data_IF_501227887505
#
_entry.id   IF_501227887505
#
_cell.length_a   1.000
_cell.length_b   1.000
_cell.length_c   1.000
_cell.angle_alpha   90.00
_cell.angle_beta   90.00
_cell.angle_gamma   90.00
#
_symmetry.space_group_name_H-M   'P 1'
#
loop_
_entity.id
_entity.type
_entity.pdbx_description
1 polymer ?
#
# COMPACT_ATOMS: atom_id res chain seq x y z
N UNK A 1 52.12 61.43 -38.60
CA UNK A 1 50.66 61.18 -38.14
C UNK A 1 49.86 60.25 -38.89
N UNK A 2 49.82 58.78 -38.19
CA UNK A 2 48.75 57.85 -38.79
C UNK A 2 47.92 58.15 -37.82
N UNK A 3 46.60 57.76 -38.00
CA UNK A 3 45.52 57.74 -37.49
C UNK A 3 44.67 56.39 -37.75
N UNK A 4 45.33 55.51 -36.39
CA UNK A 4 44.51 54.02 -36.56
C UNK A 4 43.12 54.70 -36.01
N UNK A 5 42.11 54.02 -36.73
CA UNK A 5 40.60 54.23 -37.03
C UNK A 5 40.52 52.38 -36.17
N UNK A 6 40.07 51.97 -34.88
CA UNK A 6 39.44 50.98 -34.71
C UNK A 6 38.06 50.78 -34.64
N UNK A 7 37.63 49.82 -35.35
CA UNK A 7 36.03 49.33 -35.88
C UNK A 7 35.55 48.11 -35.15
N UNK A 8 35.58 48.41 -33.95
CA UNK A 8 34.94 47.58 -32.94
C UNK A 8 33.32 47.11 -33.84
N UNK A 9 33.46 45.64 -33.98
CA UNK A 9 31.92 45.09 -34.52
C UNK A 9 31.72 44.26 -33.17
N UNK A 10 30.75 44.44 -32.90
CA UNK A 10 29.83 43.93 -31.75
C UNK A 10 29.08 42.58 -32.76
N UNK A 11 29.59 41.74 -31.92
CA UNK A 11 28.73 40.59 -32.45
C UNK A 11 27.76 40.21 -31.27
N UNK A 12 26.19 40.38 -31.96
CA UNK A 12 25.31 40.04 -31.51
C UNK A 12 24.74 38.60 -31.11
N UNK A 13 25.70 38.11 -29.94
CA UNK A 13 24.76 36.59 -29.88
C UNK A 13 23.65 36.18 -29.09
N UNK A 14 22.78 36.12 -29.84
CA UNK A 14 21.70 35.93 -29.64
C UNK A 14 21.33 34.81 -29.07
N UNK A 15 22.23 34.54 -27.75
CA UNK A 15 22.02 32.85 -27.22
C UNK A 15 20.28 32.43 -26.99
N UNK A 16 20.00 31.72 -28.16
CA UNK A 16 18.75 31.12 -27.86
C UNK A 16 18.50 30.16 -26.89
N UNK A 17 18.64 30.11 -25.86
CA UNK A 17 18.37 29.03 -24.77
C UNK A 17 17.03 28.99 -24.68
N UNK A 18 16.89 28.01 -25.55
CA UNK A 18 15.34 27.24 -25.23
C UNK A 18 15.44 26.45 -23.64
N UNK A 19 15.01 27.67 -22.75
CA UNK A 19 14.45 27.19 -21.35
C UNK A 19 13.93 26.26 -21.75
N UNK A 20 14.41 24.52 -21.31
CA UNK A 20 13.64 23.36 -21.22
C UNK A 20 12.75 23.33 -20.25
N UNK A 21 11.65 24.25 -20.40
CA UNK A 21 10.32 24.48 -19.38
C UNK A 21 10.57 23.36 -18.21
N UNK A 22 10.94 23.00 -17.30
CA UNK A 22 10.94 22.31 -16.20
C UNK A 22 9.46 21.89 -15.86
N UNK A 23 9.21 21.03 -16.59
CA UNK A 23 7.11 20.62 -15.66
C UNK A 23 7.85 20.26 -14.43
N UNK A 24 7.56 21.43 -13.19
CA UNK A 24 7.93 20.85 -11.91
C UNK A 24 6.44 21.34 -11.70
N UNK A 25 5.39 20.02 -11.16
CA UNK A 25 4.49 19.20 -10.60
C UNK A 25 4.27 20.09 -9.41
N UNK A 26 3.34 21.03 -9.65
CA UNK A 26 2.64 22.20 -9.37
C UNK A 26 1.35 21.51 -7.88
N UNK A 27 1.48 21.75 -6.87
CA UNK A 27 0.64 20.89 -6.41
C UNK A 27 0.90 22.33 -4.55
N UNK A 28 0.22 21.46 -4.11
CA UNK A 28 -0.10 22.38 -2.53
C UNK A 28 -0.47 21.34 -1.08
N UNK A 29 0.94 21.51 -0.60
CA UNK A 29 1.05 20.41 0.20
C UNK A 29 0.78 20.56 1.59
N UNK A 30 0.08 20.35 2.63
CA UNK A 30 -0.70 19.97 3.85
C UNK A 30 -0.28 19.01 4.54
N UNK A 31 -0.01 19.00 6.20
CA UNK A 31 0.46 18.40 7.16
C UNK A 31 -0.50 18.30 8.17
N UNK A 32 -1.40 17.52 9.00
CA UNK A 32 -1.94 17.11 9.99
C UNK A 32 -1.70 15.60 10.58
N UNK A 33 -2.49 15.86 11.56
CA UNK A 33 -2.61 14.78 12.22
C UNK A 33 -4.19 14.18 12.69
N UNK A 34 -4.53 12.79 12.47
CA UNK A 34 -5.86 12.46 13.35
C UNK A 34 -5.67 11.06 14.12
N UNK A 35 -6.64 10.69 14.54
CA UNK A 35 -6.77 10.05 15.78
C UNK A 35 -5.95 10.45 17.21
N UNK A 36 -5.55 8.99 17.37
CA UNK A 36 -4.99 9.61 19.38
C UNK A 36 -5.79 9.77 20.19
N UNK A 37 -5.18 9.02 21.64
CA UNK A 37 -5.43 9.96 22.56
C UNK A 37 -4.96 10.18 23.39
N UNK A 38 -4.90 10.63 24.69
CA UNK A 38 -4.41 10.84 25.78
C UNK A 38 -4.54 9.60 26.80
N UNK A 39 -3.11 9.19 27.19
CA UNK A 39 -2.75 8.22 28.26
C UNK A 39 -2.27 8.59 29.47
N UNK A 40 -2.64 8.44 30.40
CA UNK A 40 -2.23 8.75 31.55
C UNK A 40 -0.50 7.55 31.61
N UNK A 41 0.70 8.02 32.81
CA UNK A 41 1.57 7.14 32.85
C UNK A 41 1.50 7.17 34.35
N UNK A 42 1.87 6.32 35.21
CA UNK A 42 2.26 5.91 36.52
C UNK A 42 3.01 7.57 36.98
N UNK A 43 4.13 7.74 36.28
CA UNK A 43 4.44 9.59 36.92
C UNK A 43 3.23 10.74 37.13
N UNK A 44 1.81 10.13 36.70
CA UNK A 44 0.67 11.45 36.46
C UNK A 44 0.76 11.94 35.09
N UNK A 45 1.96 12.17 34.27
CA UNK A 45 1.99 12.28 33.14
C UNK A 45 1.51 11.99 32.30
N UNK A 46 0.82 12.74 31.52
CA UNK A 46 -0.12 12.31 30.11
C UNK A 46 0.53 12.74 29.10
N UNK A 47 0.41 11.71 27.81
CA UNK A 47 1.13 11.34 26.59
C UNK A 47 -0.31 11.36 25.61
N UNK A 48 0.40 11.73 24.73
CA UNK A 48 -0.60 11.22 23.39
C UNK A 48 0.00 9.89 22.35
N UNK A 49 -0.53 8.89 22.08
CA UNK A 49 -0.54 8.16 21.30
C UNK A 49 -1.44 7.22 20.55
N UNK A 50 -1.27 6.61 19.51
CA UNK A 50 -2.30 6.36 18.25
C UNK A 50 -2.39 7.22 17.50
N UNK A 51 -1.96 8.66 17.57
CA UNK A 51 -1.84 9.47 16.30
C UNK A 51 -1.70 9.28 15.12
N UNK A 52 -1.87 9.46 14.04
CA UNK A 52 -1.79 9.37 12.94
C UNK A 52 -1.17 10.48 11.59
N UNK A 53 0.17 10.44 11.27
CA UNK A 53 0.53 11.19 10.37
C UNK A 53 -0.13 11.58 9.04
N UNK A 54 -0.43 12.53 8.60
CA UNK A 54 -1.40 12.61 7.12
C UNK A 54 -0.71 13.74 6.22
N UNK A 55 -0.19 13.30 4.92
CA UNK A 55 0.48 14.56 4.56
C UNK A 55 -0.88 14.39 3.38
N UNK A 56 -1.22 15.67 2.73
CA UNK A 56 -2.39 15.67 1.88
C UNK A 56 -1.57 16.86 0.91
N UNK A 57 -1.85 16.10 -0.58
CA UNK A 57 -1.16 16.73 -1.92
C UNK A 57 -2.56 17.34 -2.69
N UNK A 58 -2.74 18.61 -2.70
CA UNK A 58 -3.75 19.27 -3.63
C UNK A 58 -3.06 19.58 -5.09
N UNK A 59 -3.67 18.83 -6.17
CA UNK A 59 -3.50 19.62 -7.46
C UNK A 59 -3.96 21.11 -7.70
N UNK A 60 -3.38 21.71 -8.67
CA UNK A 60 -3.62 22.66 -8.77
C UNK A 60 -5.09 22.52 -9.89
N UNK A 61 -5.41 21.92 -10.34
CA UNK A 61 -6.57 21.48 -10.46
C UNK A 61 -7.33 19.99 -10.72
N UNK A 62 -8.51 20.31 -9.32
CA UNK A 62 -9.04 19.02 -9.23
C UNK A 62 -9.77 18.55 -10.20
N UNK A 63 -9.74 17.51 -10.59
CA UNK A 63 -10.63 16.35 -11.72
C UNK A 63 -11.57 15.37 -11.41
N UNK A 64 -10.99 14.90 -10.02
CA UNK A 64 -11.88 13.71 -9.28
C UNK A 64 -12.62 14.10 -8.06
N UNK A 65 -13.69 13.49 -7.77
CA UNK A 65 -14.83 13.59 -6.76
C UNK A 65 -14.14 13.43 -5.61
N UNK A 66 -13.76 12.54 -5.56
CA UNK A 66 -12.65 11.52 -4.50
C UNK A 66 -11.39 11.25 -4.45
N UNK A 67 -10.49 12.05 -3.23
CA UNK A 67 -9.48 11.87 -2.46
C UNK A 67 -8.94 10.31 -2.89
N UNK A 68 -7.83 10.15 -2.74
CA UNK A 68 -6.95 8.92 -2.69
C UNK A 68 -6.40 8.75 -1.35
N UNK A 69 -6.63 7.90 -0.50
CA UNK A 69 -5.77 7.78 0.78
C UNK A 69 -4.70 6.45 0.57
N UNK A 70 -3.33 6.85 0.38
CA UNK A 70 -2.29 6.04 0.34
C UNK A 70 -2.08 5.48 1.29
N UNK A 71 -1.96 4.16 1.80
CA UNK A 71 -1.80 3.30 3.12
C UNK A 71 -0.45 2.23 2.85
N UNK A 72 0.93 2.30 3.29
CA UNK A 72 1.96 1.84 3.24
C UNK A 72 2.04 0.56 3.95
N UNK A 73 2.61 -0.15 3.33
CA UNK A 73 2.70 -1.90 4.04
C UNK A 73 3.71 -1.78 5.23
N UNK A 74 4.32 -3.36 5.59
CA UNK A 74 5.07 -2.96 6.82
C UNK A 74 6.28 -2.40 6.52
N UNK A 75 7.04 -2.07 7.56
CA UNK A 75 8.25 -1.75 7.78
C UNK A 75 8.55 -0.62 6.73
N UNK A 76 7.23 0.27 5.94
CA UNK A 76 7.62 1.56 4.90
C UNK A 76 6.64 2.65 5.53
N UNK A 77 7.26 3.61 4.94
CA UNK A 77 6.10 4.43 5.44
C UNK A 77 5.53 5.58 3.98
N UNK A 78 5.23 6.59 3.93
CA UNK A 78 4.25 7.34 3.07
C UNK A 78 5.37 7.51 2.14
N UNK A 79 6.71 7.19 2.04
CA UNK A 79 7.86 7.56 1.14
C UNK A 79 7.86 6.59 -0.27
N UNK A 80 7.55 5.83 0.09
CA UNK A 80 7.07 4.34 -0.84
C UNK A 80 6.36 5.27 -2.03
N UNK A 81 5.34 5.98 -1.97
CA UNK A 81 4.78 6.72 -2.87
C UNK A 81 5.13 8.11 -3.29
N UNK A 82 5.81 8.19 -2.67
CA UNK A 82 6.68 9.90 -3.15
C UNK A 82 7.26 9.43 -4.26
N UNK A 83 8.63 8.44 -4.03
CA UNK A 83 9.93 8.33 -4.84
C UNK A 83 9.87 7.18 -4.44
N UNK A 84 10.93 6.62 -5.97
CA UNK A 84 11.17 5.12 -6.05
C UNK A 84 12.96 5.02 -5.23
N UNK A 85 13.15 4.12 -5.02
CA UNK A 85 14.67 4.00 -4.70
C UNK A 85 15.95 4.26 -5.64
N UNK A 86 15.42 4.67 -6.68
CA UNK A 86 16.25 4.64 -7.93
C UNK A 86 16.27 6.52 -8.54
N UNK A 87 15.27 7.22 -7.33
CA UNK A 87 15.33 8.64 -8.00
C UNK A 87 13.56 9.02 -8.90
N UNK A 88 12.69 8.04 -9.40
CA UNK A 88 11.97 8.39 -10.06
C UNK A 88 10.90 9.19 -9.32
N UNK A 89 9.88 9.93 -10.20
CA UNK A 89 8.24 9.56 -8.79
C UNK A 89 7.79 8.79 -8.88
N UNK A 90 6.84 8.65 -7.60
CA UNK A 90 6.71 7.54 -6.93
C UNK A 90 4.90 7.61 -7.47
N UNK A 91 4.11 7.12 -6.63
CA UNK A 91 2.33 7.15 -7.44
C UNK A 91 1.85 8.47 -7.52
N UNK A 92 2.27 8.45 -5.95
CA UNK A 92 1.50 10.32 -5.50
C UNK A 92 1.94 11.03 -6.65
N UNK A 93 2.53 11.55 -7.38
CA UNK A 93 3.11 12.25 -8.46
C UNK A 93 1.93 12.12 -9.44
N UNK A 94 2.09 10.50 -9.78
CA UNK A 94 1.55 10.86 -11.18
C UNK A 94 0.07 10.95 -10.71
N UNK A 95 -0.57 10.49 -9.59
CA UNK A 95 -2.34 10.74 -9.38
C UNK A 95 -2.90 12.25 -9.11
N UNK A 96 -1.49 12.92 -8.39
CA UNK A 96 -1.63 14.57 -8.19
C UNK A 96 -1.48 15.03 -9.50
N UNK A 97 -0.76 14.40 -10.38
CA UNK A 97 -0.57 14.98 -12.02
C UNK A 97 -1.66 14.51 -12.38
N UNK A 98 -3.08 13.89 -12.37
CA UNK A 98 -4.01 13.37 -13.50
C UNK A 98 -4.97 14.21 -12.26
N UNK A 99 -5.16 15.00 -11.31
CA UNK A 99 -5.87 15.88 -11.08
C UNK A 99 -6.73 15.26 -9.61
N UNK A 100 -5.98 14.00 -8.85
CA UNK A 100 -6.31 13.31 -7.72
C UNK A 100 -5.99 14.39 -6.70
N UNK A 101 -6.67 14.78 -5.52
CA UNK A 101 -5.91 15.30 -4.14
C UNK A 101 -5.53 13.48 -3.54
N UNK A 102 -4.39 13.48 -2.79
CA UNK A 102 -4.39 12.60 -2.66
C UNK A 102 -3.24 12.32 -1.29
N UNK A 103 -4.12 11.78 -0.22
CA UNK A 103 -3.06 11.76 1.07
C UNK A 103 -3.28 10.24 1.53
N UNK A 104 -1.49 11.13 2.21
CA UNK A 104 -0.49 9.75 2.17
C UNK A 104 -0.41 9.79 3.85
N UNK A 105 -0.66 8.71 4.59
CA UNK A 105 -0.56 8.44 6.45
C UNK A 105 0.98 7.88 6.00
N UNK A 106 1.38 8.08 7.25
CA UNK A 106 2.47 6.78 8.46
C UNK A 106 1.59 6.39 9.11
N UNK A 107 1.75 4.84 9.56
CA UNK A 107 0.74 4.28 10.25
C UNK A 107 1.20 4.78 11.54
N UNK A 108 0.10 4.55 12.41
CA UNK A 108 0.17 5.17 13.86
C UNK A 108 1.59 4.35 14.68
N UNK A 109 2.48 4.72 15.14
CA UNK A 109 3.76 4.38 16.13
C UNK A 109 4.81 4.11 14.75
N UNK A 110 4.94 4.69 13.72
CA UNK A 110 5.50 4.89 12.39
C UNK A 110 6.06 5.97 11.66
N UNK A 111 7.08 5.77 11.58
CA UNK A 111 7.87 7.44 10.98
C UNK A 111 7.48 8.22 11.62
N UNK A 112 6.88 9.19 10.88
CA UNK A 112 6.45 10.85 11.52
C UNK A 112 4.99 10.56 12.46
N UNK A 113 4.57 9.42 12.05
CA UNK A 113 3.30 9.37 13.47
C UNK A 113 4.16 8.77 14.95
N UNK A 114 4.36 9.21 15.82
CA UNK A 114 5.57 9.30 16.88
C UNK A 114 4.75 8.26 17.94
N UNK A 115 5.53 7.49 18.39
CA UNK A 115 5.67 6.32 19.43
C UNK A 115 6.62 6.73 20.58
N UNK A 116 5.88 5.80 21.62
CA UNK A 116 6.75 6.23 22.61
C UNK A 116 6.92 4.79 23.45
N UNK A 117 8.11 4.26 24.13
CA UNK A 117 8.75 3.70 24.39
C UNK A 117 7.80 2.65 25.69
N UNK A 118 7.49 3.38 26.18
CA UNK A 118 6.84 3.05 27.43
C UNK A 118 5.34 3.00 27.54
N UNK A 119 4.82 2.86 26.45
CA UNK A 119 3.28 2.89 25.82
C UNK A 119 3.10 1.96 24.69
N UNK A 120 3.77 2.03 23.93
CA UNK A 120 3.95 1.70 22.81
C UNK A 120 4.36 -0.08 22.56
N UNK A 121 4.02 -1.47 22.31
CA UNK A 121 4.46 -2.57 22.66
C UNK A 121 5.84 -3.06 21.39
N UNK A 122 6.43 -3.48 21.97
CA UNK A 122 7.36 -4.44 20.90
C UNK A 122 7.50 -3.90 19.59
N UNK A 123 8.67 -3.62 18.94
CA UNK A 123 8.60 -3.62 17.82
C UNK A 123 9.25 -4.38 16.84
N UNK A 124 9.40 -4.55 15.87
CA UNK A 124 10.32 -5.65 15.08
C UNK A 124 10.65 -4.67 13.92
N UNK A 125 12.15 -5.19 12.99
CA UNK A 125 12.95 -5.07 12.41
C UNK A 125 12.65 -6.01 11.03
N UNK A 126 12.92 -5.16 9.48
CA UNK A 126 12.96 -6.94 8.80
C UNK A 126 14.83 -6.61 8.28
N UNK A 127 15.50 -7.36 8.20
CA UNK A 127 16.92 -7.58 8.24
C UNK A 127 17.02 -7.18 6.55
N UNK A 128 17.82 -7.24 6.01
CA UNK A 128 18.47 -6.94 4.50
C UNK A 128 18.08 -7.85 4.06
N UNK A 129 18.85 -9.53 4.26
CA UNK A 129 18.81 -10.70 3.76
C UNK A 129 17.02 -11.41 3.51
N UNK A 130 15.90 -10.44 4.32
CA UNK A 130 14.59 -11.06 4.15
C UNK A 130 14.30 -10.12 3.17
N UNK A 131 14.46 -9.11 2.79
CA UNK A 131 14.00 -8.26 2.29
C UNK A 131 14.58 -8.44 0.79
N UNK A 132 15.89 -8.68 0.64
CA UNK A 132 16.21 -9.36 -0.46
C UNK A 132 16.03 -10.31 -1.28
N UNK A 133 15.53 -11.76 -0.25
CA UNK A 133 14.89 -12.80 -0.88
C UNK A 133 13.33 -12.35 -1.16
N UNK A 134 12.53 -11.12 -0.41
CA UNK A 134 11.51 -11.50 -0.69
C UNK A 134 10.62 -10.71 -1.62
N UNK A 135 11.62 -8.94 -1.56
CA UNK A 135 11.12 -7.83 -2.22
C UNK A 135 11.93 -7.83 -3.40
N UNK A 136 13.21 -8.00 -3.41
CA UNK A 136 14.13 -6.95 -4.36
C UNK A 136 14.91 -7.89 -5.44
N UNK A 137 15.13 -9.38 -4.84
CA UNK A 137 16.14 -10.10 -5.26
C UNK A 137 15.71 -11.24 -5.69
N UNK A 138 14.54 -11.54 -5.48
CA UNK A 138 13.87 -13.12 -5.30
C UNK A 138 14.47 -13.96 -5.96
N UNK A 139 14.51 -13.53 -7.29
CA UNK A 139 14.56 -14.75 -8.58
C UNK A 139 16.33 -15.33 -8.01
N UNK A 140 16.88 -14.23 -7.48
CA UNK A 140 18.69 -14.93 -7.04
C UNK A 140 18.72 -15.91 -6.13
N UNK A 141 17.58 -16.46 -5.43
CA UNK A 141 17.96 -17.34 -4.23
C UNK A 141 17.12 -18.60 -4.37
N UNK A 142 17.67 -19.58 -4.34
CA UNK A 142 17.28 -21.01 -4.42
C UNK A 142 16.30 -21.36 -3.59
N UNK A 143 14.92 -22.39 -3.55
CA UNK A 143 14.08 -22.92 -2.67
C UNK A 143 12.69 -21.70 -2.52
N UNK A 144 12.95 -20.74 -3.01
CA UNK A 144 11.82 -19.79 -3.28
C UNK A 144 10.17 -20.38 -3.34
N UNK A 145 9.36 -19.39 -3.62
CA UNK A 145 7.98 -20.01 -4.15
C UNK A 145 8.13 -19.88 -6.14
N UNK A 146 6.92 -20.32 -6.31
CA UNK A 146 7.17 -21.18 -7.73
C UNK A 146 7.67 -20.16 -8.33
N UNK A 147 6.95 -18.74 -8.73
CA UNK A 147 6.93 -17.40 -9.45
C UNK A 147 8.50 -17.23 -9.09
N UNK A 148 9.22 -16.95 -8.31
CA UNK A 148 10.03 -15.88 -7.57
C UNK A 148 11.26 -15.70 -9.32
N UNK A 149 11.49 -16.74 -10.18
CA UNK A 149 12.47 -16.56 -10.68
C UNK A 149 12.08 -15.96 -11.94
N UNK A 150 10.80 -15.29 -12.14
CA UNK A 150 10.19 -14.24 -12.73
C UNK A 150 10.31 -12.71 -12.50
N UNK A 151 10.97 -12.58 -11.42
CA UNK A 151 10.98 -11.15 -10.65
C UNK A 151 12.05 -10.59 -11.84
N UNK A 152 11.94 -9.43 -12.41
CA UNK A 152 12.75 -8.48 -13.75
C UNK A 152 12.83 -7.11 -13.39
N UNK A 153 11.92 -6.78 -12.76
CA UNK A 153 11.42 -5.39 -12.22
C UNK A 153 12.33 -4.37 -11.34
N UNK A 154 12.86 -4.80 -10.78
CA UNK A 154 13.73 -4.36 -9.73
C UNK A 154 14.56 -3.27 -10.39
N UNK A 155 14.99 -2.15 -10.16
CA UNK A 155 15.66 -1.51 -10.73
C UNK A 155 17.18 -1.41 -10.13
N UNK A 156 18.69 -2.30 -10.60
CA UNK A 156 19.75 -2.31 -9.70
C UNK A 156 19.37 -3.83 -9.53
N UNK A 157 20.68 -4.63 -9.14
CA UNK A 157 20.47 -5.94 -8.17
C UNK A 157 20.23 -6.37 -7.18
N UNK A 158 19.30 -5.32 -6.45
CA UNK A 158 18.13 -5.97 -5.24
C UNK A 158 19.35 -6.37 -4.14
N UNK A 159 20.65 -5.93 -4.27
CA UNK A 159 21.46 -7.15 -2.93
C UNK A 159 22.13 -6.05 -2.20
N UNK A 160 22.49 -6.07 -1.07
CA UNK A 160 23.09 -4.90 -0.15
C UNK A 160 24.34 -4.86 -0.70
N UNK A 161 24.82 -3.00 -0.62
CA UNK A 161 26.33 -2.51 -1.42
C UNK A 161 25.28 -2.16 -3.14
N UNK A 162 24.12 -2.66 -3.32
CA UNK A 162 23.79 -1.59 -4.51
C UNK A 162 22.97 -0.49 -4.16
N UNK A 163 23.71 0.81 -4.92
CA UNK A 163 23.03 1.82 -4.30
C UNK A 163 21.57 2.18 -4.00
N UNK A 164 21.14 1.39 -5.22
CA UNK A 164 19.33 1.16 -5.44
C UNK A 164 18.45 0.58 -4.00
N UNK A 165 19.25 -0.36 -3.90
CA UNK A 165 18.99 -1.78 -2.72
C UNK A 165 19.09 -0.67 -1.04
N UNK A 166 20.45 -0.14 -1.18
CA UNK A 166 20.95 0.89 -0.29
C UNK A 166 19.88 2.27 0.46
N UNK A 167 19.37 2.47 -0.81
CA UNK A 167 18.39 3.60 -0.53
C UNK A 167 16.95 3.36 -0.08
N UNK A 168 16.32 2.30 -0.41
CA UNK A 168 15.69 1.09 -0.27
C UNK A 168 15.23 0.61 0.86
N UNK A 169 16.10 0.02 1.39
CA UNK A 169 16.67 -0.04 3.07
C UNK A 169 17.11 1.14 3.92
N UNK A 170 17.46 2.01 3.41
CA UNK A 170 17.40 3.02 4.57
C UNK A 170 16.46 3.80 4.62
N UNK A 171 14.87 3.29 3.93
CA UNK A 171 14.11 3.71 4.11
C UNK A 171 13.14 2.74 4.96
N UNK A 172 13.74 2.05 5.07
CA UNK A 172 13.00 1.08 6.36
C UNK A 172 12.97 1.09 7.76
N UNK A 173 11.73 1.10 8.03
CA UNK A 173 11.27 1.61 9.51
C UNK A 173 10.97 0.05 10.63
N UNK A 174 10.89 0.63 11.91
CA UNK A 174 10.62 -0.17 12.78
C UNK A 174 8.59 -0.22 12.80
N UNK A 175 8.39 -2.00 13.32
CA UNK A 175 6.84 -1.56 13.34
C UNK A 175 6.54 -2.43 14.22
N UNK A 176 5.36 -2.26 14.83
CA UNK A 176 4.65 -2.92 16.23
C UNK A 176 4.73 -4.65 15.48
N UNK A 177 5.08 -5.33 16.54
CA UNK A 177 5.38 -6.61 16.57
C UNK A 177 3.98 -7.39 16.58
N UNK A 178 3.10 -6.78 17.29
CA UNK A 178 1.68 -7.00 17.24
C UNK A 178 0.96 -6.30 16.19
N UNK A 179 0.14 -7.83 14.92
CA UNK A 179 -0.45 -7.25 14.28
C UNK A 179 -2.00 -6.85 14.76
N UNK A 180 -2.61 -7.37 15.63
CA UNK A 180 -3.39 -6.87 16.77
C UNK A 180 -3.38 -5.42 16.79
N UNK A 181 -2.91 -4.73 17.56
CA UNK A 181 -2.57 -3.27 17.79
C UNK A 181 -2.22 -3.11 16.51
N UNK A 182 -1.61 -3.03 15.74
CA UNK A 182 -1.63 -2.40 14.71
C UNK A 182 -2.80 -2.26 13.78
N UNK A 183 -3.62 -3.03 13.72
CA UNK A 183 -5.12 -3.05 13.21
C UNK A 183 -6.23 -2.31 14.08
N UNK A 184 -5.99 -2.55 15.03
CA UNK A 184 -6.73 -1.66 15.79
C UNK A 184 -6.46 -0.32 15.68
N UNK A 185 -4.80 0.18 16.26
CA UNK A 185 -4.99 1.77 15.87
C UNK A 185 -4.65 2.18 14.33
N UNK A 186 -4.97 1.30 13.30
CA UNK A 186 -4.86 1.75 11.90
C UNK A 186 -6.38 2.16 11.85
N UNK A 187 -7.17 0.96 12.13
CA UNK A 187 -8.80 1.28 12.31
C UNK A 187 -9.38 2.65 12.67
N UNK A 188 -8.95 2.85 13.78
CA UNK A 188 -9.52 3.89 14.73
C UNK A 188 -8.61 5.34 13.71
N UNK A 189 -7.75 5.31 13.72
CA UNK A 189 -6.83 6.67 13.05
C UNK A 189 -7.24 6.87 11.78
N UNK A 190 -7.37 5.43 10.93
CA UNK A 190 -8.11 5.41 9.65
C UNK A 190 -9.86 5.76 9.43
N UNK A 191 -10.48 5.60 10.21
CA UNK A 191 -12.07 6.05 10.50
C UNK A 191 -11.80 7.65 10.77
N UNK A 192 -11.08 8.13 11.91
CA UNK A 192 -11.21 9.39 12.23
C UNK A 192 -10.70 10.40 11.13
N UNK A 193 -9.62 9.87 10.31
CA UNK A 193 -9.00 10.07 8.68
C UNK A 193 -10.69 10.69 7.76
N UNK A 194 -11.21 9.34 7.62
CA UNK A 194 -12.25 9.23 7.10
C UNK A 194 -13.20 10.64 7.35
N UNK A 195 -13.83 10.52 8.91
CA UNK A 195 -14.71 11.53 9.63
C UNK A 195 -14.08 13.16 9.24
N UNK A 196 -12.88 13.04 8.80
CA UNK A 196 -12.13 14.89 8.84
C UNK A 196 -12.63 15.32 7.34
N UNK A 197 -12.03 14.26 6.34
CA UNK A 197 -11.86 14.58 5.08
C UNK A 197 -13.11 14.00 3.94
N UNK A 198 -14.28 13.43 4.77
CA UNK A 198 -15.37 12.73 3.60
C UNK A 198 -14.54 11.58 2.45
N UNK A 199 -15.49 11.72 2.13
CA UNK A 199 -15.22 10.08 1.25
C UNK A 199 -14.35 10.14 0.50
N UNK A 200 -14.04 8.75 0.54
CA UNK A 200 -12.12 8.24 -0.44
C UNK A 200 -11.99 7.44 -0.98
N UNK A 201 -11.66 6.88 -0.94
CA UNK A 201 -11.00 5.47 -1.92
C UNK A 201 -9.37 5.01 -1.66
N UNK A 202 -9.46 4.26 -1.08
CA UNK A 202 -8.43 3.47 -0.30
C UNK A 202 -7.60 2.65 -1.07
N UNK A 203 -6.35 3.19 -1.13
CA UNK A 203 -4.95 1.79 -1.80
C UNK A 203 -4.39 1.54 -0.75
N UNK A 204 -4.20 0.58 -0.86
CA UNK A 204 -3.49 -0.17 0.51
C UNK A 204 -2.47 -1.20 -0.11
N UNK A 205 -1.67 -1.50 0.43
CA UNK A 205 -0.42 -2.32 -0.22
C UNK A 205 0.05 -3.55 1.29
N UNK A 206 -0.14 -4.68 1.17
CA UNK A 206 0.89 -5.73 2.41
C UNK A 206 -0.09 -5.69 3.41
N UNK A 207 0.95 -5.12 4.65
CA UNK A 207 0.26 -4.78 5.81
C UNK A 207 -1.40 -4.14 6.30
N UNK A 208 -1.25 -3.18 4.91
CA UNK A 208 -2.79 -2.43 5.05
C UNK A 208 -3.57 -2.67 4.57
N UNK A 209 -3.54 -4.04 3.53
CA UNK A 209 -4.93 -4.42 3.24
C UNK A 209 -5.86 -4.81 4.15
N UNK A 210 -5.65 -5.74 5.18
CA UNK A 210 -6.33 -6.09 5.99
C UNK A 210 -7.12 -4.46 6.65
N UNK A 211 -6.07 -3.54 6.96
CA UNK A 211 -7.06 -2.36 7.28
C UNK A 211 -7.47 -1.73 6.69
N UNK A 212 -7.25 -1.85 5.34
CA UNK A 212 -8.12 -0.98 4.20
C UNK A 212 -9.99 -1.68 4.97
N UNK A 213 -10.08 -3.41 4.84
CA UNK A 213 -11.23 -3.59 5.66
C UNK A 213 -11.84 -3.40 6.33
N UNK A 214 -10.74 -2.72 7.88
CA UNK A 214 -11.09 -2.61 9.13
C UNK A 214 -11.62 -1.26 9.01
N UNK A 215 -10.93 -0.19 8.06
CA UNK A 215 -11.63 1.30 7.40
C UNK A 215 -12.76 0.88 7.00
N UNK A 216 -12.93 0.27 5.79
CA UNK A 216 -14.20 0.46 5.53
C UNK A 216 -15.51 -0.69 6.36
N UNK A 217 -15.36 -1.39 7.06
CA UNK A 217 -16.43 -2.05 8.17
C UNK A 217 -16.73 -1.01 8.94
N UNK A 218 -15.65 0.04 9.22
CA UNK A 218 -16.08 1.03 10.51
C UNK A 218 -16.50 2.63 10.13
N UNK A 219 -16.52 2.59 8.62
CA UNK A 219 -16.86 3.62 7.42
C UNK A 219 -17.64 3.43 6.18
N UNK A 220 -18.51 2.48 6.31
CA UNK A 220 -19.05 2.27 4.92
C UNK A 220 -19.03 3.14 4.09
N UNK A 221 -19.97 4.22 4.95
CA UNK A 221 -20.45 4.99 3.73
C UNK A 221 -19.62 6.22 3.35
N UNK A 222 -18.53 6.14 3.82
CA UNK A 222 -17.27 6.79 3.42
C UNK A 222 -16.24 6.51 2.40
N UNK A 223 -15.80 5.04 2.70
CA UNK A 223 -15.13 4.56 1.52
C UNK A 223 -15.97 4.04 0.26
N UNK A 224 -15.41 4.91 -0.77
CA UNK A 224 -16.11 4.56 -1.83
C UNK A 224 -15.35 3.48 -3.09
N UNK A 225 -13.77 3.35 -2.79
CA UNK A 225 -13.69 1.93 -3.47
C UNK A 225 -12.57 2.05 -2.71
N UNK A 226 -12.17 -0.19 -3.03
CA UNK A 226 -10.63 -0.09 -2.34
C UNK A 226 -9.96 -0.86 -3.73
N UNK A 227 -8.57 -0.13 -3.75
CA UNK A 227 -7.66 -0.72 -3.80
C UNK A 227 -6.48 -1.11 -3.39
N UNK A 228 -6.60 -2.73 -3.55
CA UNK A 228 -5.44 -3.73 -3.00
C UNK A 228 -4.76 -4.52 -3.53
N UNK A 229 -3.46 -4.03 -2.94
CA UNK A 229 -2.28 -4.42 -3.68
C UNK A 229 -1.50 -5.61 -2.43
N UNK A 230 -1.64 -7.03 -3.16
CA UNK A 230 -1.11 -8.21 -2.43
C UNK A 230 -1.20 -7.95 -0.45
N UNK A 231 -2.65 -7.75 -0.60
CA UNK A 231 -3.16 -8.09 1.07
C UNK A 231 -2.50 -9.11 2.17
N UNK A 232 -1.82 -8.64 3.18
CA UNK A 232 -1.41 -9.49 4.26
C UNK A 232 -2.83 -10.62 4.32
N UNK A 233 -2.16 -12.03 4.24
CA UNK A 233 -3.22 -13.32 3.95
C UNK A 233 -2.25 -14.31 4.22
N UNK A 234 -2.64 -15.68 4.03
CA UNK A 234 -3.86 -15.73 3.07
C UNK A 234 -5.17 -15.96 4.62
N UNK A 235 -6.04 -16.36 4.36
CA UNK A 235 -7.42 -16.41 5.03
C UNK A 235 -6.91 -17.68 6.31
N UNK A 236 -7.38 -17.44 7.09
CA UNK A 236 -7.51 -18.58 8.54
C UNK A 236 -6.10 -19.26 8.73
N UNK A 237 -5.32 -19.77 7.43
CA UNK A 237 -3.89 -20.53 7.91
C UNK A 237 -3.46 -20.40 6.92
N UNK A 238 -1.85 -20.31 7.01
CA UNK A 238 -0.68 -19.92 6.50
C UNK A 238 -0.36 -21.53 5.73
N UNK A 239 0.57 -21.47 4.31
CA UNK A 239 0.76 -22.42 3.99
C UNK A 239 1.37 -23.60 4.89
N UNK A 240 1.89 -23.16 6.47
CA UNK A 240 2.39 -23.95 7.22
C UNK A 240 1.79 -24.65 8.24
N UNK A 241 -0.15 -24.40 8.04
CA UNK A 241 -1.20 -24.74 8.91
C UNK A 241 -0.68 -23.76 10.36
N UNK A 242 -0.18 -22.05 10.43
CA UNK A 242 -0.08 -21.60 11.39
C UNK A 242 -1.18 -20.50 10.92
N UNK A 243 -1.83 -20.11 12.38
CA UNK A 243 -3.01 -19.40 11.92
C UNK A 243 -2.48 -17.90 11.16
N UNK A 244 -3.41 -17.58 10.55
CA UNK A 244 -2.68 -15.79 9.45
C UNK A 244 -3.85 -15.11 9.75
N UNK A 245 -5.11 -14.81 9.10
CA UNK A 245 -6.03 -14.41 9.28
C UNK A 245 -7.25 -15.02 10.01
N UNK A 246 -7.49 -14.86 11.09
CA UNK A 246 -8.25 -15.64 12.46
C UNK A 246 -9.54 -14.89 11.88
N UNK A 247 -10.01 -13.66 12.02
CA UNK A 247 -11.29 -13.58 11.31
C UNK A 247 -11.49 -13.26 10.07
N UNK A 248 -11.10 -14.22 8.96
CA UNK A 248 -10.84 -14.57 7.39
C UNK A 248 -9.99 -13.66 6.57
N UNK A 249 -10.19 -12.40 7.12
CA UNK A 249 -9.06 -11.79 5.87
C UNK A 249 -8.99 -10.43 6.77
N UNK A 250 -8.86 -10.56 8.13
CA UNK A 250 -8.40 -9.60 9.51
C UNK A 250 -7.94 -10.39 10.48
N UNK A 251 -6.80 -10.09 11.22
CA UNK A 251 -6.48 -10.60 12.69
C UNK A 251 -7.64 -10.01 14.02
N UNK A 252 -8.37 -9.23 13.65
CA UNK A 252 -9.73 -8.52 14.57
C UNK A 252 -10.83 -8.42 14.00
N UNK A 253 -12.19 -8.23 14.72
CA UNK A 253 -13.07 -9.12 14.54
C UNK A 253 -13.61 -7.89 13.31
N UNK A 254 -14.45 -7.93 12.24
CA UNK A 254 -15.29 -7.72 11.14
C UNK A 254 -16.80 -7.64 11.68
N UNK A 255 -17.67 -6.80 11.36
CA UNK A 255 -18.78 -7.02 11.38
C UNK A 255 -19.15 -8.34 10.06
N UNK A 256 -19.88 -9.39 10.77
CA UNK A 256 -20.38 -10.48 9.86
C UNK A 256 -21.70 -10.59 10.09
N UNK A 257 -22.69 -10.99 9.34
CA UNK A 257 -24.27 -11.38 9.60
C UNK A 257 -24.30 -12.88 8.68
N UNK A 258 -24.45 -13.68 9.53
CA UNK A 258 -24.93 -13.75 10.55
C UNK A 258 -23.69 -13.21 11.84
N UNK A 259 -24.38 -13.05 13.27
CA UNK A 259 -23.06 -11.87 13.82
C UNK A 259 -22.52 -12.76 14.16
N UNK A 260 -20.53 -13.10 14.51
CA UNK A 260 -19.46 -13.82 15.19
C UNK A 260 -19.36 -12.75 16.29
N UNK A 261 -19.33 -13.42 17.51
CA UNK A 261 -18.47 -13.11 18.99
C UNK A 261 -16.79 -13.73 19.14
N UNK A 262 -16.62 -14.44 18.07
CA UNK A 262 -15.54 -15.67 18.45
C UNK A 262 -14.91 -15.51 16.97
N UNK A 263 -13.75 -15.79 16.59
CA UNK A 263 -13.89 -16.48 15.51
C UNK A 263 -13.60 -18.02 15.13
N UNK A 264 -13.65 -18.63 15.94
CA UNK A 264 -13.94 -19.94 15.60
C UNK A 264 -15.80 -20.33 15.17
N UNK A 265 -16.15 -19.12 15.27
CA UNK A 265 -17.64 -19.23 14.65
C UNK A 265 -17.60 -18.99 13.56
N UNK A 266 -16.92 -18.75 12.49
CA UNK A 266 -16.23 -19.31 11.31
C UNK A 266 -15.66 -20.95 10.93
N UNK A 267 -16.89 -21.58 10.92
CA UNK A 267 -16.42 -23.45 10.56
C UNK A 267 -16.11 -22.99 9.01
N UNK A 268 -14.57 -23.76 9.73
CA UNK A 268 -13.85 -23.26 7.83
C UNK A 268 -13.88 -24.73 7.53
N UNK A 269 -12.78 -24.98 6.23
CA UNK A 269 -12.87 -26.44 5.28
C UNK A 269 -12.08 -25.99 4.74
N UNK A 270 -10.74 -26.67 4.16
CA UNK A 270 -9.66 -26.74 3.52
C UNK A 270 -9.88 -27.15 1.82
N UNK A 271 -9.34 -26.92 0.56
CA UNK A 271 -9.97 -27.17 -0.57
C UNK A 271 -9.27 -28.57 -0.57
N UNK A 272 -9.82 -29.53 -0.84
CA UNK A 272 -9.28 -30.68 -1.05
C UNK A 272 -8.34 -30.47 -2.55
N UNK A 273 -8.95 -29.61 -3.27
CA UNK A 273 -7.20 -29.24 -4.21
C UNK A 273 -7.40 -28.24 -4.23
N UNK A 274 -5.93 -27.57 -4.99
CA UNK A 274 -5.93 -26.71 -5.47
C UNK A 274 -6.07 -26.21 -6.97
N UNK A 275 -6.30 -24.16 -6.68
CA UNK A 275 -7.05 -24.17 -8.21
C UNK A 275 -6.49 -23.62 -9.40
N UNK A 276 -5.18 -24.21 -9.19
CA UNK A 276 -4.44 -23.77 -10.48
C UNK A 276 -2.79 -24.31 -10.14
N UNK A 277 -2.23 -24.60 -10.88
CA UNK A 277 -0.49 -24.97 -11.02
C UNK A 277 0.45 -23.67 -10.03
N UNK A 278 0.76 -24.66 -9.16
CA UNK A 278 1.92 -23.39 -8.45
C UNK A 278 1.07 -22.65 -7.16
N UNK A 279 -0.43 -22.58 -7.20
CA UNK A 279 -0.82 -22.31 -6.35
C UNK A 279 -1.45 -23.36 -4.76
N UNK A 280 -1.49 -22.52 -3.71
CA UNK A 280 -2.17 -23.24 -2.56
C UNK A 280 -3.55 -23.39 -2.82
N UNK A 281 -3.96 -24.47 -1.73
CA UNK A 281 -5.09 -24.88 -1.26
C UNK A 281 -5.86 -23.38 -0.66
N UNK A 282 -7.25 -23.29 -0.44
CA UNK A 282 -7.23 -21.95 -0.25
C UNK A 282 -8.07 -22.81 1.26
N UNK A 283 -8.60 -21.88 2.24
CA UNK A 283 -9.38 -22.12 3.71
C UNK A 283 -10.79 -21.31 3.07
N UNK A 284 -11.71 -21.55 3.34
CA UNK A 284 -12.89 -21.25 3.08
C UNK A 284 -14.24 -21.70 3.79
N UNK A 285 -15.24 -20.93 4.29
CA UNK A 285 -16.38 -20.66 4.88
C UNK A 285 -16.66 -22.24 4.69
N UNK A 286 -17.71 -23.06 5.41
CA UNK A 286 -18.35 -23.73 4.99
C UNK A 286 -19.87 -23.20 5.08
N UNK A 287 -20.88 -23.84 4.22
CA UNK A 287 -22.01 -23.05 3.90
C UNK A 287 -22.70 -23.39 4.99
N UNK A 288 -23.83 -22.42 4.95
CA UNK A 288 -23.94 -21.27 4.23
C UNK A 288 -22.80 -20.31 5.00
N UNK A 289 -22.05 -19.47 4.12
CA UNK A 289 -21.05 -18.62 4.36
C UNK A 289 -21.69 -17.01 5.19
N UNK A 290 -21.02 -16.71 6.35
CA UNK A 290 -21.16 -15.64 7.04
C UNK A 290 -20.92 -14.30 5.70
N UNK A 291 -21.39 -13.29 6.05
CA UNK A 291 -21.58 -12.01 4.56
C UNK A 291 -20.92 -10.93 5.18
N UNK A 292 -19.79 -10.51 4.94
CA UNK A 292 -19.19 -8.90 5.43
C UNK A 292 -19.95 -7.92 4.91
N UNK A 293 -20.79 -7.66 5.51
CA UNK A 293 -22.01 -6.39 5.03
C UNK A 293 -21.93 -5.02 5.02
N UNK A 294 -20.91 -4.89 5.61
CA UNK A 294 -19.98 -3.45 5.43
C UNK A 294 -19.30 -3.22 3.94
N UNK A 295 -18.89 -4.83 3.43
CA UNK A 295 -18.02 -4.66 2.53
C UNK A 295 -18.66 -4.79 1.08
N UNK A 296 -20.00 -4.80 1.40
CA UNK A 296 -20.56 -5.77 0.20
C UNK A 296 -20.92 -4.96 -1.38
N UNK A 297 -21.27 -3.61 -0.96
CA UNK A 297 -21.63 -2.91 -1.85
C UNK A 297 -19.88 -1.69 -2.46
N UNK A 298 -18.91 -2.31 -2.08
CA UNK A 298 -17.90 -1.32 -2.55
C UNK A 298 -17.13 -1.92 -3.97
N UNK A 299 -16.57 -1.35 -4.39
CA UNK A 299 -16.24 -1.37 -5.90
C UNK A 299 -14.79 -1.51 -5.03
N UNK A 300 -13.89 -3.11 -5.40
CA UNK A 300 -12.79 -3.67 -5.01
C UNK A 300 -11.77 -4.02 -6.16
N UNK A 301 -10.90 -3.71 -6.77
CA UNK A 301 -9.43 -3.87 -7.13
C UNK A 301 -8.98 -4.46 -6.35
N UNK A 302 -8.46 -6.25 -6.69
CA UNK A 302 -7.20 -7.12 -5.76
C UNK A 302 -6.19 -7.15 -7.12
N UNK A 303 -5.20 -6.50 -6.49
CA UNK A 303 -3.79 -6.47 -7.53
C UNK A 303 -2.81 -7.69 -7.29
N UNK A 304 -2.30 -8.66 -7.88
CA UNK A 304 -1.48 -9.76 -7.91
C UNK A 304 -0.23 -9.71 -9.01
N UNK A 305 1.23 -9.10 -8.31
CA UNK A 305 1.80 -9.58 -9.14
C UNK A 305 2.21 -10.64 -9.42
N UNK A 306 2.95 -10.93 -10.56
CA UNK A 306 3.52 -12.02 -11.40
C UNK A 306 4.33 -12.85 -10.53
N UNK A 307 5.47 -12.76 -9.84
CA UNK A 307 6.54 -13.05 -9.04
C UNK A 307 6.84 -12.71 -7.80
N UNK A 308 5.93 -12.18 -7.03
CA UNK A 308 5.47 -11.90 -5.99
C UNK A 308 5.54 -13.17 -4.89
N UNK A 309 5.83 -13.26 -3.87
CA UNK A 309 5.72 -14.29 -2.47
C UNK A 309 3.99 -14.33 -2.60
N UNK A 310 3.61 -13.36 -2.94
CA UNK A 310 1.55 -13.62 -3.04
C UNK A 310 0.91 -14.29 -3.86
N UNK A 311 1.68 -14.24 -4.90
CA UNK A 311 1.23 -15.13 -6.41
C UNK A 311 0.71 -16.02 -5.62
N UNK A 312 1.23 -17.52 -5.19
CA UNK A 312 0.92 -18.57 -4.87
C UNK A 312 -0.79 -18.26 -3.81
N UNK A 313 -0.77 -17.34 -3.51
CA UNK A 313 -1.74 -17.67 -2.28
C UNK A 313 -3.14 -16.36 -2.28
N UNK A 314 -3.05 -15.18 -2.83
CA UNK A 314 -3.31 -13.76 -2.56
C UNK A 314 -4.78 -14.27 -3.00
N UNK A 315 -5.21 -15.18 -4.18
CA UNK A 315 -6.63 -15.21 -4.85
C UNK A 315 -7.24 -16.57 -3.83
N UNK A 316 -7.06 -16.81 -2.64
CA UNK A 316 -7.70 -16.84 -1.26
C UNK A 316 -8.39 -16.17 -0.18
N UNK A 317 -7.84 -14.92 -0.47
CA UNK A 317 -8.38 -14.06 0.11
C UNK A 317 -9.75 -13.41 -0.91
N UNK A 318 -8.88 -13.07 -2.11
CA UNK A 318 -10.48 -12.86 -3.13
C UNK A 318 -11.06 -13.63 -2.96
N UNK A 319 -11.00 -14.87 -3.07
CA UNK A 319 -12.00 -16.37 -3.07
C UNK A 319 -12.97 -15.95 -1.48
N UNK A 320 -12.26 -15.61 -0.66
CA UNK A 320 -13.18 -15.43 0.76
C UNK A 320 -14.01 -14.30 0.97
N UNK A 321 -13.48 -13.23 0.27
CA UNK A 321 -14.33 -11.69 -0.02
C UNK A 321 -15.83 -12.32 -0.96
N UNK A 322 -15.66 -12.80 -1.90
CA UNK A 322 -16.87 -13.36 -2.90
C UNK A 322 -17.56 -14.48 -1.92
N UNK A 323 -16.83 -15.50 -1.15
CA UNK A 323 -17.89 -16.33 -0.64
C UNK A 323 -18.59 -15.46 0.61
N UNK A 324 -17.82 -14.57 1.04
CA UNK A 324 -18.93 -13.24 2.39
C UNK A 324 -19.52 -12.66 1.53
N UNK A 325 -20.24 -12.23 0.20
CA UNK A 325 -20.74 -12.04 -0.11
C UNK A 325 -20.14 -10.57 -1.05
N UNK A 326 -18.80 -10.38 -1.11
CA UNK A 326 -18.09 -9.14 -1.56
C UNK A 326 -17.52 -9.29 -2.90
N UNK A 327 -18.21 -8.73 -3.54
CA UNK A 327 -17.89 -8.27 -5.07
C UNK A 327 -16.39 -7.80 -4.89
N UNK A 328 -15.25 -8.26 -6.23
CA UNK A 328 -14.24 -7.58 -6.20
C UNK A 328 -13.73 -8.60 -7.55
N UNK A 329 -12.71 -7.40 -8.05
CA UNK A 329 -11.97 -7.88 -9.85
C UNK A 329 -10.79 -8.05 -8.95
N UNK A 330 -10.70 -9.48 -9.71
CA UNK A 330 -9.04 -10.33 -8.99
C UNK A 330 -8.70 -9.94 -10.43
N UNK A 331 -7.44 -9.36 -10.32
CA UNK A 331 -6.41 -8.66 -11.54
C UNK A 331 -4.99 -9.62 -11.30
N UNK A 332 -5.04 -10.45 -11.93
CA UNK A 332 -3.29 -10.80 -12.10
C UNK A 332 -2.58 -9.76 -13.12
N UNK A 333 -1.58 -9.43 -12.72
CA UNK A 333 -0.65 -8.39 -13.61
C UNK A 333 -0.20 -8.70 -15.22
N UNK A 334 -0.35 -10.40 -15.10
CA UNK A 334 0.78 -11.01 -16.00
C UNK A 334 -0.47 -11.00 -17.31
N UNK A 335 -1.70 -11.27 -16.90
CA UNK A 335 -2.87 -11.32 -17.60
C UNK A 335 -3.37 -10.07 -18.20
N UNK A 336 -2.66 -8.62 -17.92
CA UNK A 336 -3.33 -7.80 -18.19
C UNK A 336 -1.90 -7.10 -19.18
N UNK A 337 -0.63 -7.74 -19.46
CA UNK A 337 0.47 -7.85 -20.00
C UNK A 337 1.53 -7.14 -19.47
N UNK A 338 1.18 -6.93 -17.64
CA UNK A 338 2.45 -6.38 -16.79
C UNK A 338 2.87 -7.20 -16.22
N UNK A 339 4.66 -7.41 -16.66
CA UNK A 339 5.00 -8.75 -16.31
C UNK A 339 6.10 -8.64 -15.51
N UNK A 340 6.79 -9.47 -14.65
CA UNK A 340 7.69 -9.26 -13.98
C UNK A 340 8.11 -8.85 -12.64
N UNK A 341 6.53 -7.94 -12.16
CA UNK A 341 7.11 -7.51 -10.99
C UNK A 341 6.84 -8.40 -9.37
N UNK A 342 7.63 -7.66 -8.56
CA UNK A 342 7.49 -8.45 -7.17
C UNK A 342 6.86 -7.58 -6.47
N UNK A 343 6.81 -7.71 -4.97
CA UNK A 343 6.18 -7.43 -4.07
C UNK A 343 6.17 -5.74 -3.67
N UNK A 344 6.93 -5.34 -4.11
CA UNK A 344 7.39 -4.01 -3.99
C UNK A 344 6.76 -3.01 -5.46
N UNK A 345 5.96 -3.14 -6.43
CA UNK A 345 5.32 -3.14 -7.28
C UNK A 345 5.56 -1.56 -7.73
N UNK A 346 5.32 -0.95 -6.74
CA UNK A 346 5.12 0.37 -6.93
C UNK A 346 6.48 1.76 -6.93
N UNK A 347 7.14 0.73 -6.38
CA UNK A 347 9.04 1.16 -6.56
C UNK A 347 9.60 0.34 -7.77
N UNK A 348 8.89 -0.50 -8.48
CA UNK A 348 9.63 -1.24 -9.72
C UNK A 348 9.73 -0.09 -10.76
N UNK A 349 10.27 -0.68 -11.77
CA UNK A 349 10.87 0.17 -13.13
C UNK A 349 9.54 0.15 -14.18
N UNK A 350 8.17 -0.89 -14.05
CA UNK A 350 7.65 -0.08 -14.85
C UNK A 350 6.22 0.37 -14.02
N UNK A 351 6.52 1.20 -12.84
CA UNK A 351 5.70 1.63 -11.42
C UNK A 351 4.65 2.63 -11.91
N UNK A 352 4.90 3.34 -12.66
CA UNK A 352 4.03 4.23 -13.44
C UNK A 352 2.65 3.77 -14.71
N UNK A 353 3.26 2.23 -15.41
CA UNK A 353 2.51 1.60 -15.88
C UNK A 353 1.30 1.39 -14.95
N UNK A 354 1.68 0.46 -14.35
CA UNK A 354 1.08 -0.45 -12.92
C UNK A 354 -0.47 1.43 -12.48
N UNK A 355 0.25 2.25 -11.75
CA UNK A 355 -1.04 3.12 -11.49
C UNK A 355 -1.51 3.57 -12.46
N UNK A 356 -1.14 3.88 -13.82
CA UNK A 356 -2.23 3.89 -14.80
C UNK A 356 -3.30 2.97 -15.04
N UNK A 357 -3.16 1.67 -15.17
CA UNK A 357 -3.78 0.68 -15.02
C UNK A 357 -4.97 1.53 -13.55
N UNK A 358 -4.42 1.03 -12.46
CA UNK A 358 -5.02 1.49 -11.43
C UNK A 358 -6.25 2.81 -11.49
N UNK A 359 -5.71 3.91 -12.00
CA UNK A 359 -6.34 4.89 -12.17
C UNK A 359 -7.51 4.82 -13.43
N UNK A 360 -7.17 3.94 -14.49
CA UNK A 360 -8.18 3.57 -15.54
C UNK A 360 -9.19 2.91 -14.94
N UNK A 361 -9.12 1.65 -14.05
CA UNK A 361 -10.37 0.86 -13.35
C UNK A 361 -10.66 1.79 -12.42
N UNK A 362 -10.32 2.42 -11.82
CA UNK A 362 -11.22 3.62 -10.73
C UNK A 362 -11.70 4.60 -11.49
N UNK A 363 -11.24 5.43 -12.87
CA UNK A 363 -12.39 5.75 -13.20
C UNK A 363 -13.54 5.18 -14.53
N UNK A 364 -13.44 3.99 -14.46
CA UNK A 364 -14.18 3.09 -14.95
C UNK A 364 -15.48 2.20 -13.90
N UNK A 365 -15.09 2.40 -12.97
CA UNK A 365 -15.41 1.77 -11.51
C UNK A 365 -16.07 2.44 -10.33
N UNK A 366 -15.54 3.34 -10.35
CA UNK A 366 -16.18 4.16 -9.28
C UNK A 366 -16.43 5.82 -9.45
N UNK A 367 -18.17 5.74 -9.76
CA UNK A 367 -18.91 7.01 -10.00
C UNK A 367 -19.13 8.15 -9.03
#
# INVERSE_FOLDING_TARGET
MIFLTFLLVFFNIQLLGKEKQSSYLEYKSEVFYVGGKYVKQDNSKTLMTGQMYVEKWTPKEIKHKYPLVLIHGAAQTAVNWITTPDGRPGWANYFVKNGYIVYMVDQPSRGRSAWHPNIDKEFRMFNAEILEKKFTAAEQFKNQWPQAYKHTQWPGTGRQGDEIFDQFYASQVESLKSHVESSNLVKNAGAALLDKIGPAILITHSQSGPFGWLITDARPDLVKGIVTIEPSGPPIKNKKGKDSMTWGVTVVPMTYEPTISNPKHLEVVQETKAQGKNLVKCWKQKEPAKQLVNLKDKNILFLISESSYHAPYDHCTSNWLTQAGVKNDLVRLEDVNIKGNGHMLMLEKNNIEIAKFIDNWMKKSIK
#
